data_IF_706402954158
#
_entry.id   IF_706402954158
#
_cell.length_a   1.000
_cell.length_b   1.000
_cell.length_c   1.000
_cell.angle_alpha   90.00
_cell.angle_beta   90.00
_cell.angle_gamma   90.00
#
_symmetry.space_group_name_H-M   'P 1'
#
loop_
_entity.id
_entity.type
_entity.pdbx_description
1 polymer ?
#
# COMPACT_ATOMS: atom_id res chain seq x y z
N UNK A 1 7.01 22.67 25.42
CA UNK A 1 7.58 21.64 24.57
C UNK A 1 7.08 21.95 22.80
N UNK A 2 7.92 22.21 22.15
CA UNK A 2 7.35 22.25 21.10
C UNK A 2 7.61 21.06 19.96
N UNK A 3 6.32 20.81 19.90
CA UNK A 3 5.86 19.34 18.58
C UNK A 3 6.81 20.18 17.27
N UNK A 4 8.22 18.71 16.92
CA UNK A 4 8.16 19.19 15.19
C UNK A 4 7.63 18.21 14.83
N UNK A 5 7.38 18.71 13.34
CA UNK A 5 7.05 17.90 12.91
C UNK A 5 7.98 17.88 11.25
N UNK A 6 8.03 16.25 11.04
CA UNK A 6 8.91 15.77 10.08
C UNK A 6 7.24 14.80 9.14
N UNK A 7 8.10 15.81 7.82
CA UNK A 7 7.08 15.16 6.28
C UNK A 7 7.95 14.77 5.39
N UNK A 8 8.10 13.63 4.87
CA UNK A 8 8.68 13.10 3.67
C UNK A 8 7.52 12.27 2.86
N UNK A 9 7.96 12.34 1.47
CA UNK A 9 7.08 11.65 0.37
C UNK A 9 7.74 10.37 0.29
N UNK A 10 7.05 9.36 0.32
CA UNK A 10 7.19 8.35 0.54
C UNK A 10 7.59 7.58 -0.99
N UNK A 11 5.92 7.84 -1.84
CA UNK A 11 5.93 7.88 -3.26
C UNK A 11 5.20 9.03 -3.51
N UNK A 12 5.69 9.43 -5.17
CA UNK A 12 5.57 10.26 -5.50
C UNK A 12 4.93 9.93 -6.89
N UNK A 13 3.72 10.45 -7.31
CA UNK A 13 2.79 10.30 -8.65
C UNK A 13 3.98 10.43 -9.76
N UNK A 14 3.69 9.94 -10.74
CA UNK A 14 4.55 9.81 -11.99
C UNK A 14 5.83 8.97 -11.89
N UNK A 15 6.31 8.71 -10.29
CA UNK A 15 7.56 8.03 -10.26
C UNK A 15 7.43 6.84 -9.80
N UNK A 16 8.91 5.65 -10.31
CA UNK A 16 8.77 4.48 -10.07
C UNK A 16 7.92 3.44 -10.15
N UNK A 17 7.63 3.72 -11.95
CA UNK A 17 6.61 2.98 -13.00
C UNK A 17 4.84 3.30 -12.68
N UNK A 18 4.43 4.07 -11.59
CA UNK A 18 3.15 4.30 -11.38
C UNK A 18 2.58 5.90 -11.50
N UNK A 19 1.64 5.64 -12.19
CA UNK A 19 0.93 7.30 -12.49
C UNK A 19 0.25 7.63 -10.90
N UNK A 20 0.04 6.98 -10.13
CA UNK A 20 -0.49 7.38 -8.64
C UNK A 20 -0.83 6.65 -7.74
N UNK A 21 -0.13 6.96 -6.70
CA UNK A 21 -0.07 6.05 -5.37
C UNK A 21 -1.16 6.41 -4.57
N UNK A 22 -2.31 5.55 -3.66
CA UNK A 22 -3.18 5.82 -2.95
C UNK A 22 -3.46 4.91 -2.15
N UNK A 23 -4.42 5.06 -1.25
CA UNK A 23 -4.93 4.15 0.14
C UNK A 23 -3.80 3.87 0.63
N UNK A 24 -3.21 4.32 1.32
CA UNK A 24 -1.94 4.78 2.17
C UNK A 24 -2.42 3.74 3.57
N UNK A 25 -1.94 2.63 4.08
CA UNK A 25 -1.75 2.59 5.26
C UNK A 25 -0.89 2.38 5.97
N UNK A 26 -0.63 2.02 7.40
CA UNK A 26 0.58 1.80 8.27
C UNK A 26 0.67 0.91 9.63
N UNK A 27 1.56 0.19 9.88
CA UNK A 27 1.81 -0.29 10.84
C UNK A 27 2.79 -0.80 11.73
N UNK A 28 3.26 -1.21 12.48
CA UNK A 28 4.18 -1.02 13.56
C UNK A 28 5.10 -2.23 14.02
N UNK A 29 5.86 -3.09 13.71
CA UNK A 29 5.88 -4.37 14.18
C UNK A 29 6.07 -4.15 15.74
N UNK A 30 6.07 -5.45 16.12
CA UNK A 30 6.76 -5.90 17.97
C UNK A 30 8.49 -5.46 17.82
N UNK A 31 8.94 -5.26 16.58
CA UNK A 31 10.47 -4.88 16.54
C UNK A 31 10.82 -3.20 16.32
N UNK A 32 9.75 -2.53 16.03
CA UNK A 32 9.75 -0.90 16.07
C UNK A 32 10.01 -0.76 14.52
N UNK A 33 10.07 -1.52 13.83
CA UNK A 33 9.95 -1.35 12.42
C UNK A 33 8.45 -0.85 11.56
N UNK A 34 8.71 0.49 11.14
CA UNK A 34 7.50 1.13 10.55
C UNK A 34 7.45 0.05 9.18
N UNK A 35 5.83 -0.49 8.41
CA UNK A 35 5.26 -0.65 7.62
C UNK A 35 4.82 0.43 6.93
N UNK A 36 4.35 0.78 5.85
CA UNK A 36 4.11 1.42 4.96
C UNK A 36 3.84 0.86 3.83
N UNK A 37 2.62 0.33 3.79
CA UNK A 37 1.64 0.75 2.05
C UNK A 37 0.91 1.37 1.50
N UNK A 38 0.56 1.46 0.46
CA UNK A 38 0.03 1.60 -0.79
C UNK A 38 -0.48 0.86 -2.47
N UNK A 39 -1.46 1.20 -2.52
CA UNK A 39 -1.96 1.16 -4.29
C UNK A 39 -1.12 1.66 -5.23
N UNK A 40 -0.22 1.18 -5.77
CA UNK A 40 0.27 1.68 -7.39
C UNK A 40 -0.39 1.55 -8.17
N UNK A 41 -1.21 2.73 -8.81
CA UNK A 41 -1.96 2.49 -9.74
C UNK A 41 -1.23 2.82 -10.88
N UNK A 42 -1.16 2.16 -12.10
CA UNK A 42 -0.18 1.89 -13.03
C UNK A 42 -0.72 3.28 -13.67
N UNK A 43 -1.63 2.80 -14.44
CA UNK A 43 -2.36 4.25 -15.70
C UNK A 43 -2.96 5.06 -15.31
N UNK A 44 -3.59 5.30 -14.17
CA UNK A 44 -4.23 6.51 -13.73
C UNK A 44 -5.06 6.37 -12.31
N UNK A 45 -5.63 7.55 -11.91
CA UNK A 45 -6.10 7.92 -10.54
C UNK A 45 -7.68 7.17 -10.05
N UNK A 46 -7.98 6.59 -11.05
CA UNK A 46 -9.25 5.35 -10.65
C UNK A 46 -8.98 3.82 -9.83
N UNK A 47 -10.05 3.85 -9.26
CA UNK A 47 -9.93 2.90 -8.63
C UNK A 47 -10.44 1.23 -8.46
N UNK A 48 -10.36 1.04 -10.29
CA UNK A 48 -10.18 0.24 -11.75
C UNK A 48 -8.97 0.40 -11.88
N UNK A 49 -8.30 -0.93 -12.59
CA UNK A 49 -7.27 -0.85 -13.44
C UNK A 49 -6.02 -2.16 -12.85
N UNK A 50 -4.75 -1.98 -13.94
CA UNK A 50 -3.73 -2.48 -12.75
C UNK A 50 -2.96 -1.97 -11.97
N UNK A 51 -3.46 -2.45 -10.17
CA UNK A 51 -3.20 -2.21 -9.41
C UNK A 51 -2.36 -3.01 -8.79
N UNK A 52 -0.87 -2.44 -8.28
CA UNK A 52 -0.05 -3.32 -7.45
C UNK A 52 -0.23 -2.67 -6.05
N UNK A 53 0.12 -3.48 -5.05
CA UNK A 53 0.66 -2.95 -3.66
C UNK A 53 1.65 -3.27 -3.06
N UNK A 54 1.95 -2.51 -3.21
CA UNK A 54 3.53 -2.07 -2.18
C UNK A 54 3.36 -1.43 -0.83
N UNK A 55 5.05 -1.78 -0.77
CA UNK A 55 5.43 -1.65 0.91
C UNK A 55 6.65 -0.75 0.73
N UNK A 56 6.94 -0.07 1.76
CA UNK A 56 8.64 0.49 2.59
C UNK A 56 8.32 0.03 3.57
N UNK A 57 9.68 0.20 4.14
CA UNK A 57 9.82 -0.14 5.43
C UNK A 57 10.98 1.31 6.19
N UNK A 58 10.56 1.59 7.36
CA UNK A 58 11.72 2.11 7.95
C UNK A 58 11.94 1.20 9.37
N UNK A 59 13.28 1.18 9.67
CA UNK A 59 13.69 0.36 10.96
C UNK A 59 14.44 1.57 11.99
N UNK A 60 14.22 2.96 11.50
CA UNK A 60 15.20 3.78 12.54
C UNK A 60 13.94 4.90 12.76
N UNK A 61 12.83 4.50 13.16
CA UNK A 61 11.90 5.87 13.24
C UNK A 61 11.26 6.32 12.30
N UNK A 62 11.34 5.95 10.90
CA UNK A 62 10.55 7.07 9.82
C UNK A 62 11.72 7.90 9.18
N UNK A 63 13.04 7.74 9.61
CA UNK A 63 14.00 8.79 9.08
C UNK A 63 14.88 8.30 7.79
N UNK A 64 14.36 7.01 7.88
CA UNK A 64 15.09 6.55 6.06
C UNK A 64 14.09 5.24 5.80
N UNK A 65 13.72 5.16 4.72
CA UNK A 65 13.27 4.22 4.05
C UNK A 65 14.12 3.26 3.18
N UNK A 66 13.57 1.63 3.36
CA UNK A 66 13.85 0.91 2.17
C UNK A 66 13.33 1.15 0.61
N UNK A 67 13.91 0.61 -0.39
CA UNK A 67 13.22 0.80 -1.68
C UNK A 67 12.13 0.04 -1.81
N UNK A 68 11.13 0.62 -2.73
CA UNK A 68 9.88 0.27 -2.47
C UNK A 68 9.91 -1.07 -2.95
N UNK A 69 8.98 -2.36 -2.64
CA UNK A 69 9.15 -3.87 -2.42
C UNK A 69 7.27 -4.06 -3.22
N UNK A 70 6.98 -4.83 -4.18
CA UNK A 70 5.97 -5.12 -4.48
C UNK A 70 5.21 -6.28 -3.32
N UNK A 71 4.44 -5.87 -2.97
CA UNK A 71 3.45 -7.26 -1.86
C UNK A 71 2.40 -8.15 -2.77
N UNK A 72 2.24 -7.50 -3.47
CA UNK A 72 0.85 -8.25 -4.51
C UNK A 72 0.78 -7.65 -5.69
N UNK A 73 1.11 -8.18 -6.86
CA UNK A 73 0.91 -7.88 -8.44
C UNK A 73 0.13 -8.93 -9.16
N UNK A 74 -0.44 -8.47 -10.00
CA UNK A 74 -0.79 -9.46 -10.77
C UNK A 74 -1.34 -8.84 -12.12
N UNK A 75 -0.95 -9.36 -13.47
CA UNK A 75 -1.79 -8.84 -14.65
C UNK A 75 -3.29 -8.73 -14.91
N UNK A 76 -3.32 -7.86 -15.13
CA UNK A 76 -5.05 -7.44 -15.33
C UNK A 76 -6.14 -7.59 -14.27
N UNK A 77 -5.56 -7.47 -13.00
CA UNK A 77 -6.32 -6.93 -11.65
C UNK A 77 -5.88 -6.14 -10.95
N UNK A 78 -6.42 -5.73 -10.51
CA UNK A 78 -6.67 -4.52 -9.05
C UNK A 78 -6.51 -5.14 -7.81
N UNK A 79 -5.54 -4.93 -7.26
CA UNK A 79 -4.92 -5.73 -5.74
C UNK A 79 -4.88 -4.58 -4.85
N UNK A 80 -5.18 -3.92 -3.83
CA UNK A 80 -5.38 -3.27 -2.90
C UNK A 80 -6.37 -3.37 -1.64
N UNK A 81 -6.59 -1.72 -1.16
CA UNK A 81 -6.87 -2.17 0.11
C UNK A 81 -6.41 -2.47 1.27
N UNK A 82 -4.94 -1.95 1.49
CA UNK A 82 -4.55 -2.50 2.11
C UNK A 82 -4.81 -2.57 4.01
N UNK A 83 -4.91 -3.56 4.47
CA UNK A 83 -5.41 -3.23 6.12
C UNK A 83 -4.56 -4.16 6.74
N UNK A 84 -3.26 -4.07 6.97
CA UNK A 84 -2.47 -4.55 7.82
C UNK A 84 -3.37 -4.07 9.77
N UNK A 85 -2.75 -5.77 9.97
CA UNK A 85 -2.67 -6.41 11.88
C UNK A 85 -1.74 -6.54 11.88
N UNK A 86 -1.08 -6.06 13.14
CA UNK A 86 -0.12 -6.74 13.99
C UNK A 86 -0.45 -7.55 15.29
N UNK A 87 -0.29 -8.76 14.77
CA UNK A 87 -0.60 -10.00 15.99
C UNK A 87 0.96 -9.13 17.30
N UNK A 88 0.72 -8.47 18.49
CA UNK A 88 1.29 -8.65 19.01
C UNK A 88 2.04 -9.57 19.96
N UNK A 89 1.07 -10.60 20.21
CA UNK A 89 1.57 -11.70 21.20
C UNK A 89 2.38 -12.66 19.89
N UNK A 90 2.47 -12.80 18.77
CA UNK A 90 3.38 -13.19 17.67
C UNK A 90 4.52 -12.99 17.15
N UNK A 91 4.16 -11.32 16.97
CA UNK A 91 4.96 -10.86 16.07
C UNK A 91 4.02 -10.77 14.48
N UNK A 92 3.23 -11.39 14.77
CA UNK A 92 2.90 -11.83 12.89
C UNK A 92 1.99 -10.56 12.56
N UNK A 93 2.51 -9.93 11.47
CA UNK A 93 1.59 -9.12 10.56
C UNK A 93 0.85 -9.92 9.33
N UNK A 94 -0.26 -9.64 9.72
CA UNK A 94 -1.64 -9.71 8.99
C UNK A 94 -1.74 -8.99 8.00
N UNK A 95 -1.76 -9.40 6.60
CA UNK A 95 -2.30 -8.02 5.56
C UNK A 95 -3.55 -8.24 5.05
N UNK A 96 -4.73 -7.71 5.55
CA UNK A 96 -6.04 -8.06 4.84
C UNK A 96 -5.96 -7.20 3.21
N UNK A 97 -6.43 -7.53 2.69
CA UNK A 97 -6.86 -6.72 0.72
C UNK A 97 -7.94 -7.27 0.01
N UNK A 98 -8.10 -6.37 -0.92
CA UNK A 98 -8.95 -6.85 -2.01
C UNK A 98 -8.19 -6.87 -3.42
N UNK A 99 -8.83 -8.26 -4.12
CA UNK A 99 -8.41 -8.42 -5.39
C UNK A 99 -9.90 -8.67 -6.38
N UNK A 100 -9.93 -8.02 -7.06
CA UNK A 100 -10.57 -7.79 -8.11
C UNK A 100 -9.95 -7.58 -9.58
N UNK A 101 -10.60 -7.67 -11.05
CA UNK A 101 -10.34 -7.95 -12.41
C UNK A 101 -10.14 -6.33 -12.73
N UNK A 102 -9.15 -6.34 -13.43
CA UNK A 102 -9.04 -4.56 -13.24
C UNK A 102 -9.85 -3.89 -14.75
N UNK A 103 -10.66 -4.94 -15.27
CA UNK A 103 -11.66 -4.06 -16.00
C UNK A 103 -12.72 -4.44 -15.65
N UNK A 104 -13.37 -5.16 -14.33
CA UNK A 104 -14.60 -4.85 -13.65
C UNK A 104 -14.72 -3.68 -12.88
N UNK A 105 -15.75 -2.91 -13.40
CA UNK A 105 -16.11 -1.57 -12.37
C UNK A 105 -16.85 -1.68 -10.95
N UNK A 106 -16.82 -1.36 -10.52
CA UNK A 106 -17.92 -1.01 -8.94
C UNK A 106 -19.26 -1.77 -9.18
N UNK A 107 -19.77 -1.38 -10.45
CA UNK A 107 -21.34 -1.72 -10.54
C UNK A 107 -21.08 -3.49 -11.36
N UNK A 108 -20.06 -3.69 -11.44
CA UNK A 108 -19.97 -5.31 -12.35
C UNK A 108 -19.99 -6.23 -10.85
N UNK A 109 -18.91 -5.53 -10.02
CA UNK A 109 -18.89 -6.14 -8.90
C UNK A 109 -19.57 -6.11 -8.13
N UNK A 110 -20.49 -5.40 -7.73
CA UNK A 110 -21.99 -5.19 -6.90
C UNK A 110 -23.03 -6.32 -7.64
N UNK A 111 -23.32 -6.92 -9.62
CA UNK A 111 -23.90 -7.55 -10.26
C UNK A 111 -23.73 -8.92 -9.82
N UNK A 112 -22.44 -9.12 -8.83
CA UNK A 112 -21.20 -10.33 -8.73
C UNK A 112 -20.90 -11.18 -9.77
N UNK A 113 -19.44 -10.03 -10.14
CA UNK A 113 -18.71 -10.39 -11.40
C UNK A 113 -17.35 -10.62 -10.52
#
# INVERSE_FOLDING_TARGET
>A
MTTRIHAQDLWKGGAGGYHTYRIPALAITTAGTILAFCEGRRHGSGDAGEIDLLLRRSVDGGLSWSPSQVVDARNGMTCGNPAPVVDRSTGTVWLLTTRNRADAHEDDIRKGL
#
